data_IF_108390606870
#
_entry.id   IF_108390606870
#
_cell.length_a   1.000
_cell.length_b   1.000
_cell.length_c   1.000
_cell.angle_alpha   90.00
_cell.angle_beta   90.00
_cell.angle_gamma   90.00
#
_symmetry.space_group_name_H-M   'P 1'
#
loop_
_entity.id
_entity.type
_entity.pdbx_description
1 polymer ?
#
# COMPACT_ATOMS: atom_id res chain seq x y z
N UNK A 1 3.95 17.26 -1.74
CA UNK A 1 2.40 17.33 -1.81
C UNK A 1 2.20 17.18 -3.51
N UNK A 2 2.40 17.92 -4.67
CA UNK A 2 1.72 17.96 -5.65
C UNK A 2 2.26 16.65 -6.64
N UNK A 3 3.80 16.25 -6.11
CA UNK A 3 3.97 15.39 -6.67
C UNK A 3 3.58 13.78 -6.09
N UNK A 4 2.77 13.68 -4.56
CA UNK A 4 2.37 12.36 -3.93
C UNK A 4 0.84 12.56 -4.29
N UNK A 5 0.07 13.52 -4.47
CA UNK A 5 -0.81 13.54 -5.43
C UNK A 5 -1.13 12.92 -6.50
N UNK A 6 -0.48 13.32 -7.62
CA UNK A 6 -0.12 12.51 -9.19
C UNK A 6 0.34 11.04 -8.72
N UNK A 7 1.13 10.67 -7.71
CA UNK A 7 1.89 9.35 -7.85
C UNK A 7 0.43 8.30 -6.89
N UNK A 8 -0.16 9.57 -6.07
CA UNK A 8 -1.59 8.60 -5.73
C UNK A 8 -2.38 8.29 -6.68
N UNK A 9 -2.52 9.10 -7.65
CA UNK A 9 -3.83 8.83 -8.40
C UNK A 9 -3.04 7.56 -9.40
N UNK A 10 -1.89 7.52 -9.94
CA UNK A 10 -1.80 6.78 -10.61
C UNK A 10 -2.04 5.01 -10.15
N UNK A 11 -1.50 5.33 -8.27
CA UNK A 11 -1.62 4.21 -8.05
C UNK A 11 -3.00 3.38 -7.97
N UNK A 12 -4.37 3.99 -7.42
CA UNK A 12 -5.22 4.30 -7.65
C UNK A 12 -5.98 3.86 -8.30
N UNK A 13 -5.26 4.57 -9.70
CA UNK A 13 -5.82 3.90 -11.45
C UNK A 13 -5.64 2.84 -11.25
N UNK A 14 -4.20 1.99 -11.28
CA UNK A 14 -3.91 0.63 -12.31
C UNK A 14 -4.49 -0.05 -10.79
N UNK A 15 -5.00 0.27 -9.62
CA UNK A 15 -5.77 -0.40 -8.73
C UNK A 15 -7.24 -0.51 -9.43
N UNK A 16 -7.80 0.17 -9.56
CA UNK A 16 -9.16 0.16 -9.97
C UNK A 16 -9.43 -0.62 -11.48
N UNK A 17 -8.22 -0.46 -12.66
CA UNK A 17 -8.27 -1.26 -13.55
C UNK A 17 -7.89 -2.91 -13.01
N UNK A 18 -7.18 -3.04 -12.16
CA UNK A 18 -6.93 -4.48 -11.65
C UNK A 18 -8.53 -5.21 -11.08
N UNK A 19 -8.90 -4.36 -10.57
CA UNK A 19 -10.41 -4.16 -9.32
C UNK A 19 -11.62 -4.79 -10.85
N UNK A 20 -11.26 -4.00 -11.95
CA UNK A 20 -12.58 -4.18 -12.47
C UNK A 20 -12.57 -4.93 -13.90
N UNK A 21 -10.87 -5.53 -13.60
CA UNK A 21 -10.55 -6.85 -14.81
C UNK A 21 -11.07 -8.31 -13.97
N UNK A 22 -10.69 -8.52 -12.50
CA UNK A 22 -10.87 -9.66 -11.93
C UNK A 22 -11.73 -9.70 -10.97
N UNK A 23 -12.36 -8.58 -10.68
CA UNK A 23 -13.31 -8.47 -9.45
C UNK A 23 -12.31 -8.83 -7.87
N UNK A 24 -13.48 -8.81 -7.05
CA UNK A 24 -12.94 -9.05 -5.83
C UNK A 24 -13.18 -10.44 -5.83
N UNK A 25 -12.09 -11.57 -4.61
CA UNK A 25 -11.96 -12.87 -4.29
C UNK A 25 -10.93 -13.78 -4.49
N UNK A 26 -9.64 -12.85 -5.10
CA UNK A 26 -8.20 -13.08 -5.15
C UNK A 26 -8.15 -13.10 -3.64
N UNK A 27 -6.63 -13.94 -3.35
CA UNK A 27 -5.49 -13.19 -2.17
C UNK A 27 -4.76 -12.36 -2.59
N UNK A 28 -4.97 -11.57 -1.18
CA UNK A 28 -4.40 -10.51 -1.24
C UNK A 28 -2.69 -10.43 -1.94
N UNK A 29 -1.95 -11.31 -2.07
CA UNK A 29 -0.86 -11.38 -2.44
C UNK A 29 -0.48 -11.48 -3.83
N UNK A 30 -2.12 -11.97 -4.53
CA UNK A 30 -1.74 -12.36 -5.71
C UNK A 30 -2.41 -10.49 -6.72
N UNK A 31 -3.24 -9.63 -6.05
CA UNK A 31 -3.13 -8.16 -6.26
C UNK A 31 -2.00 -7.61 -5.87
N UNK A 32 -1.64 -7.39 -5.17
CA UNK A 32 0.10 -7.16 -4.85
C UNK A 32 1.26 -7.41 -5.62
N UNK A 33 1.10 -8.44 -6.85
CA UNK A 33 2.62 -9.06 -7.74
C UNK A 33 1.24 -8.35 -8.83
N UNK A 34 0.30 -7.93 -9.06
CA UNK A 34 -0.30 -7.36 -10.03
C UNK A 34 -0.15 -5.88 -9.96
N UNK A 35 -0.67 -5.35 -8.96
CA UNK A 35 -0.09 -3.70 -8.49
C UNK A 35 1.11 -3.21 -8.99
N UNK A 36 2.20 -4.23 -7.99
CA UNK A 36 3.59 -4.19 -8.68
C UNK A 36 4.13 -3.91 -10.30
N UNK A 37 3.93 -5.06 -10.77
CA UNK A 37 3.90 -5.24 -11.90
C UNK A 37 3.33 -4.02 -13.07
N UNK A 38 2.11 -4.05 -12.62
CA UNK A 38 1.65 -2.98 -13.46
C UNK A 38 1.84 -1.08 -12.69
N UNK A 39 2.54 -1.19 -12.13
CA UNK A 39 3.32 0.05 -11.55
C UNK A 39 4.67 0.07 -12.14
N UNK A 40 5.21 -0.90 -12.15
CA UNK A 40 6.51 -1.20 -12.76
C UNK A 40 6.19 -0.59 -14.61
N UNK A 41 5.63 -1.24 -14.99
CA UNK A 41 5.10 -0.83 -16.61
C UNK A 41 4.50 0.46 -17.29
N UNK A 42 4.30 1.31 -15.57
CA UNK A 42 4.00 2.79 -16.25
C UNK A 42 5.57 3.40 -15.14
N UNK A 43 6.77 2.75 -15.90
CA UNK A 43 7.93 3.04 -15.04
C UNK A 43 8.42 3.38 -13.77
N UNK A 44 7.63 3.26 -12.52
CA UNK A 44 7.94 3.76 -11.24
C UNK A 44 8.78 2.40 -10.70
N UNK A 45 9.64 3.17 -9.77
CA UNK A 45 9.95 1.86 -8.79
C UNK A 45 9.28 1.56 -8.07
N UNK A 46 8.95 0.35 -7.78
CA UNK A 46 8.08 -0.28 -6.59
C UNK A 46 9.63 -1.23 -5.81
N UNK A 47 9.68 -1.09 -4.38
CA UNK A 47 10.02 -2.28 -3.70
C UNK A 47 8.88 -2.96 -2.92
N UNK A 48 8.84 -4.38 -3.41
CA UNK A 48 7.52 -5.11 -2.52
C UNK A 48 8.10 -6.37 -1.66
N UNK A 49 7.36 -5.89 -0.50
CA UNK A 49 7.45 -7.13 0.71
C UNK A 49 8.60 -5.95 1.36
N UNK A 50 9.24 -5.02 1.75
CA UNK A 50 10.04 -4.32 1.99
C UNK A 50 10.00 -4.07 3.40
N UNK A 51 11.02 -4.93 3.98
CA UNK A 51 11.20 -5.04 5.29
C UNK A 51 12.04 -3.40 5.51
N UNK A 52 11.22 -3.07 7.02
CA UNK A 52 11.02 -1.93 7.44
C UNK A 52 11.82 -2.56 8.94
N UNK A 53 12.93 -1.69 8.52
CA UNK A 53 14.22 -1.41 9.85
C UNK A 53 13.66 -0.33 10.94
N UNK A 54 13.66 -0.64 12.29
CA UNK A 54 13.28 0.71 13.28
C UNK A 54 14.46 0.44 14.58
N UNK A 55 14.65 1.47 15.80
CA UNK A 55 15.47 1.21 16.00
C UNK A 55 14.41 1.65 17.31
N UNK A 56 15.08 0.92 18.43
CA UNK A 56 14.05 1.36 20.17
C UNK A 56 15.20 0.94 20.91
N UNK A 57 15.46 1.90 21.46
CA UNK A 57 16.51 1.56 22.78
C UNK A 57 17.53 1.15 22.78
N UNK A 58 18.31 1.70 21.77
CA UNK A 58 19.51 1.66 21.01
C UNK A 58 19.70 0.00 20.19
N UNK A 59 18.61 -0.53 20.30
CA UNK A 59 18.32 -1.86 19.15
C UNK A 59 18.04 -1.83 18.18
N UNK A 60 18.37 -2.20 17.42
CA UNK A 60 18.21 -2.53 15.89
C UNK A 60 17.12 -3.69 15.18
N UNK A 61 15.75 -3.22 14.91
CA UNK A 61 14.84 -4.05 14.27
C UNK A 61 14.65 -4.67 13.38
N UNK A 62 14.91 -5.28 12.56
CA UNK A 62 14.64 -5.52 11.30
C UNK A 62 14.08 -7.21 11.09
N UNK A 63 12.98 -7.10 12.02
CA UNK A 63 12.09 -8.20 12.12
C UNK A 63 10.78 -7.76 12.52
N UNK A 64 9.14 -8.42 12.32
CA UNK A 64 8.18 -7.97 12.47
C UNK A 64 7.27 -6.72 11.80
N UNK A 65 7.89 -5.81 10.36
CA UNK A 65 7.85 -4.99 10.03
C UNK A 65 7.73 -5.31 8.33
N UNK A 66 6.89 -5.38 7.90
CA UNK A 66 6.94 -5.69 6.47
C UNK A 66 6.02 -4.96 5.84
N UNK A 67 6.00 -3.94 4.88
CA UNK A 67 4.88 -3.34 4.04
C UNK A 67 4.92 -4.02 2.75
N UNK A 68 3.59 -3.62 2.24
CA UNK A 68 3.46 -4.31 0.91
C UNK A 68 4.02 -3.88 -0.47
N UNK A 69 3.81 -2.61 -0.28
CA UNK A 69 4.24 -2.29 -1.26
C UNK A 69 4.89 -0.64 -1.24
N UNK A 70 6.03 -0.29 -1.61
CA UNK A 70 6.47 1.32 -1.27
C UNK A 70 7.30 1.84 -2.57
N UNK A 71 6.35 2.79 -3.31
CA UNK A 71 6.51 3.28 -4.54
C UNK A 71 7.12 4.06 -3.97
N UNK A 72 8.14 4.57 -5.18
CA UNK A 72 9.30 5.56 -5.69
C UNK A 72 10.21 6.03 -4.06
N UNK A 73 10.48 5.42 -3.55
CA UNK A 73 10.48 5.63 -1.96
C UNK A 73 9.38 6.60 -1.20
N UNK A 74 8.37 7.10 -1.26
CA UNK A 74 7.53 8.30 -1.40
C UNK A 74 5.92 7.86 -0.58
N UNK A 75 5.44 6.86 -1.45
CA UNK A 75 3.90 6.00 -1.26
C UNK A 75 4.07 4.86 -0.53
N UNK A 76 3.64 4.35 0.59
CA UNK A 76 3.01 3.21 1.15
C UNK A 76 1.95 2.75 0.45
N UNK A 77 1.85 1.33 0.27
CA UNK A 77 0.50 0.95 -0.03
C UNK A 77 0.60 -0.25 0.40
N UNK A 78 -0.19 -0.64 1.20
CA UNK A 78 -0.91 -1.42 1.74
C UNK A 78 -2.25 -2.13 1.48
N UNK A 79 -2.50 -3.65 0.86
CA UNK A 79 -3.14 -4.07 0.50
C UNK A 79 -3.81 -5.09 1.80
N UNK A 80 -5.48 -5.08 0.83
CA UNK A 80 -6.70 -6.07 1.80
C UNK A 80 -6.90 -7.00 0.44
N UNK A 81 -7.74 -7.98 1.05
CA UNK A 81 -8.66 -8.49 0.78
C UNK A 81 -9.81 -9.50 1.40
N UNK A 82 -10.48 -8.49 2.49
CA UNK A 82 -11.27 -8.75 3.17
C UNK A 82 -12.77 -7.96 2.85
N UNK A 83 -13.44 -8.24 3.59
CA UNK A 83 -14.87 -7.99 3.52
C UNK A 83 -15.00 -6.53 3.78
N UNK A 84 -14.21 -6.15 5.17
CA UNK A 84 -13.96 -4.94 5.89
C UNK A 84 -13.19 -4.34 6.24
N UNK A 85 -12.44 -2.97 6.48
CA UNK A 85 -11.48 -2.84 7.40
C UNK A 85 -11.36 -2.82 8.78
N UNK A 86 -10.57 -3.53 9.17
CA UNK A 86 -10.05 -3.46 10.38
C UNK A 86 -9.72 -2.21 11.32
N UNK A 87 -9.68 -1.45 12.32
CA UNK A 87 -9.14 -0.46 13.12
C UNK A 87 -7.68 -0.63 12.78
N UNK A 88 -6.85 -1.95 13.13
CA UNK A 88 -5.53 -1.96 13.08
C UNK A 88 -5.06 -1.69 11.93
N UNK A 89 -5.53 -1.88 10.64
CA UNK A 89 -5.18 -1.73 8.91
C UNK A 89 -4.57 -0.30 8.64
N UNK A 90 -5.58 0.60 9.55
CA UNK A 90 -4.98 1.81 9.15
C UNK A 90 -4.22 2.18 10.83
N UNK A 91 -3.73 1.50 11.69
CA UNK A 91 -2.78 2.19 12.45
C UNK A 91 -1.24 1.29 11.94
N UNK A 92 -1.57 0.48 11.22
CA UNK A 92 -0.63 -0.16 10.57
C UNK A 92 0.30 0.41 9.52
N UNK A 93 -0.38 0.94 8.73
CA UNK A 93 -0.27 2.48 8.05
C UNK A 93 0.32 3.19 8.34
N UNK A 94 -0.67 4.06 9.52
CA UNK A 94 0.32 4.82 10.15
C UNK A 94 1.63 5.13 11.11
N UNK A 95 1.88 3.83 11.26
CA UNK A 95 3.39 3.22 11.92
C UNK A 95 4.31 2.98 11.14
N UNK A 96 4.28 2.70 9.59
CA UNK A 96 5.34 2.87 8.41
C UNK A 96 5.38 4.32 7.90
N UNK A 97 4.27 5.38 8.23
CA UNK A 97 4.85 6.51 7.85
C UNK A 97 5.16 6.99 8.85
N UNK A 98 5.48 7.04 9.90
CA UNK A 98 6.00 7.37 10.86
C UNK A 98 7.69 6.78 11.19
N UNK A 99 7.54 5.74 11.38
CA UNK A 99 9.19 5.15 11.18
C UNK A 99 10.37 5.19 9.81
N UNK A 100 9.56 5.26 8.41
CA UNK A 100 9.80 5.87 7.38
C UNK A 100 10.34 7.72 6.98
N UNK A 101 9.90 7.92 7.79
CA UNK A 101 9.28 9.48 7.76
C UNK A 101 8.94 10.02 6.35
N UNK A 102 7.93 9.01 6.20
CA UNK A 102 7.06 9.92 4.99
C UNK A 102 5.18 10.07 5.22
N UNK A 103 4.68 11.00 4.44
CA UNK A 103 3.70 11.60 4.70
C UNK A 103 2.31 10.87 4.37
N UNK A 104 2.64 10.14 3.05
CA UNK A 104 1.15 9.44 2.74
C UNK A 104 1.11 7.58 2.08
N UNK A 105 0.40 7.60 2.84
CA UNK A 105 0.17 5.52 2.37
C UNK A 105 -1.57 6.19 1.82
N UNK A 106 -1.30 4.57 1.27
CA UNK A 106 -2.69 3.98 0.72
C UNK A 106 -3.24 2.41 1.21
N UNK A 107 -4.20 3.17 1.82
CA UNK A 107 -4.73 1.40 2.30
C UNK A 107 -5.73 1.11 1.17
N UNK A 108 -5.92 -0.18 0.87
CA UNK A 108 -6.46 -0.21 -0.57
C UNK A 108 -7.22 -1.83 -0.56
N UNK A 109 -8.44 -2.29 -0.28
CA UNK A 109 -9.12 -3.43 -0.39
C UNK A 109 -9.67 -3.77 -1.46
N UNK A 110 -9.26 -4.79 -1.96
CA UNK A 110 -9.79 -5.27 -3.13
C UNK A 110 -10.88 -6.46 -3.08
N UNK A 111 -10.97 -6.75 -1.54
CA UNK A 111 -12.04 -7.59 -1.20
C UNK A 111 -13.56 -6.83 -1.22
N UNK A 112 -13.81 -5.46 -1.40
CA UNK A 112 -14.91 -4.50 -1.27
C UNK A 112 -15.62 -5.22 -2.79
N UNK A 113 -16.77 -4.67 -3.18
CA UNK A 113 -17.51 -4.83 -3.98
C UNK A 113 -17.59 -3.78 -4.99
N UNK A 114 -16.78 -2.44 -4.47
CA UNK A 114 -16.36 -1.20 -5.28
C UNK A 114 -15.51 -0.79 -5.03
N UNK A 115 -14.27 -1.19 -5.55
CA UNK A 115 -12.65 -0.68 -5.10
C UNK A 115 -12.99 0.96 -5.00
N UNK A 116 -13.51 1.33 -5.03
CA UNK A 116 -14.00 2.95 -4.61
C UNK A 116 -14.39 2.93 -2.96
N UNK A 117 -14.80 2.32 -2.82
CA UNK A 117 -15.22 1.90 -0.80
C UNK A 117 -14.36 1.61 -0.58
N UNK A 118 -13.55 0.33 -1.03
CA UNK A 118 -12.01 0.42 -0.59
C UNK A 118 -10.64 0.38 -0.96
N UNK A 119 -11.11 1.83 -0.81
CA UNK A 119 -9.62 2.94 -0.81
C UNK A 119 -9.70 3.51 0.21
N UNK A 120 -8.79 3.99 0.74
CA UNK A 120 -8.39 5.01 1.96
C UNK A 120 -6.99 5.82 1.95
N UNK A 121 -7.00 6.76 1.87
CA UNK A 121 -5.95 7.58 1.96
C UNK A 121 -5.38 8.34 3.20
N UNK A 122 -4.46 7.40 3.70
CA UNK A 122 -3.72 7.76 5.27
C UNK A 122 -2.65 8.71 5.37
N UNK A 123 -2.76 9.44 5.86
CA UNK A 123 -1.64 11.04 6.21
C UNK A 123 -1.21 11.25 7.91
N UNK A 124 -0.17 11.34 7.67
CA UNK A 124 1.01 11.68 8.70
C UNK A 124 1.24 13.26 9.11
#
# INVERSE_FOLDING_TARGET
>A
MEHDEELTGIIVDEAFQIHADLGPGLLESVYEALLEARLKRRGLRVERQKIVVFTYDGMVFNEGLRLDLLVEGRVVVELKSVEQFAPVHFKQVLTYLRVLDLRVGLLINFGAPLLKQGIKRIVN
#
